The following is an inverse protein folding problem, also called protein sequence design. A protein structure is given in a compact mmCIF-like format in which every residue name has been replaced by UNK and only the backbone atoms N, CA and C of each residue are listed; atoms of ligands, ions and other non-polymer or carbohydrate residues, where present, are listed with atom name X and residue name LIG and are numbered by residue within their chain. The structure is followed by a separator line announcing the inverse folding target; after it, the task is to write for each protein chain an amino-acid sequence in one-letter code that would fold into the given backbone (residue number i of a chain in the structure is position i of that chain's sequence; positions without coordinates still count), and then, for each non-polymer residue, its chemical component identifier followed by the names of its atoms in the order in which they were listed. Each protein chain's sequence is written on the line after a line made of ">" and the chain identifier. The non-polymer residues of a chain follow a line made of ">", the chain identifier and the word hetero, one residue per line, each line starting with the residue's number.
data_IF_373755248808
#
_entry.id   IF_373755248808
#
_cell.length_a   1.000
_cell.length_b   1.000
_cell.length_c   1.000
_cell.angle_alpha   90.00
_cell.angle_beta   90.00
_cell.angle_gamma   90.00
#
_symmetry.space_group_name_H-M   'P 1'
#
loop_
_entity.id
_entity.type
_entity.pdbx_description
1 polymer ?
#
# COMPACT_ATOMS: atom_id res chain seq x y z
N UNK A 1 -11.56 -7.90 6.24
CA UNK A 1 -10.49 -8.99 6.05
C UNK A 1 -11.03 -9.24 4.72
N UNK A 2 -10.59 -9.42 3.93
CA UNK A 2 -10.74 -9.90 2.35
C UNK A 2 -10.83 -11.08 1.73
N UNK A 3 -11.52 -12.37 1.61
CA UNK A 3 -11.71 -13.26 1.39
C UNK A 3 -11.17 -14.33 0.29
N UNK A 4 -10.68 -15.36 -0.33
CA UNK A 4 -10.05 -15.68 -1.49
C UNK A 4 -11.33 -15.51 -2.69
N UNK A 5 -10.76 -15.64 -3.74
CA UNK A 5 -11.72 -16.04 -5.10
C UNK A 5 -12.89 -16.92 -4.44
N UNK A 6 -14.04 -16.79 -4.70
CA UNK A 6 -15.12 -17.82 -4.42
C UNK A 6 -16.22 -17.46 -5.60
N UNK A 7 -17.19 -18.43 -5.71
CA UNK A 7 -18.28 -18.43 -6.84
C UNK A 7 -19.44 -18.16 -5.79
N UNK A 8 -19.21 -18.07 -4.38
CA UNK A 8 -20.31 -18.72 -3.64
C UNK A 8 -20.83 -17.04 -3.51
N UNK A 9 -22.39 -16.90 -3.23
CA UNK A 9 -23.04 -15.40 -2.61
C UNK A 9 -22.26 -14.68 -1.46
N UNK A 10 -22.82 -13.36 -1.28
CA UNK A 10 -21.75 -12.36 -0.26
C UNK A 10 -23.01 -12.67 0.98
N UNK A 11 -21.91 -13.03 1.91
CA UNK A 11 -22.51 -12.69 3.40
C UNK A 11 -22.91 -11.77 3.91
N UNK A 12 -23.79 -11.44 4.94
CA UNK A 12 -24.33 -10.44 5.58
C UNK A 12 -23.17 -9.67 5.97
N UNK A 13 -22.86 -8.50 5.67
CA UNK A 13 -21.49 -7.91 6.80
C UNK A 13 -20.48 -7.72 4.95
N UNK A 14 -20.31 -8.31 4.30
CA UNK A 14 -19.30 -8.33 3.16
C UNK A 14 -19.84 -7.74 2.42
N UNK A 15 -18.90 -6.87 1.37
CA UNK A 15 -19.18 -6.24 0.08
C UNK A 15 -18.02 -7.16 -1.04
N UNK A 16 -18.64 -6.52 -1.87
CA UNK A 16 -17.72 -7.37 -3.29
C UNK A 16 -16.92 -5.97 -3.31
N UNK A 17 -15.99 -6.51 -2.85
CA UNK A 17 -14.50 -6.19 -3.58
C UNK A 17 -13.71 -6.31 -4.79
N UNK A 18 -13.60 -7.19 -6.04
CA UNK A 18 -13.92 -7.43 -6.64
C UNK A 18 -14.10 -8.81 -7.82
N UNK A 19 -14.58 -8.44 -9.14
CA UNK A 19 -15.05 -9.85 -9.79
C UNK A 19 -14.43 -10.39 -11.18
N UNK A 20 -13.89 -11.35 -10.80
CA UNK A 20 -13.40 -12.07 -12.41
C UNK A 20 -14.00 -13.58 -12.80
N UNK A 21 -15.27 -12.87 -13.62
CA UNK A 21 -15.59 -13.88 -14.79
C UNK A 21 -17.16 -14.44 -13.60
N UNK A 22 -17.03 -15.45 -13.24
CA UNK A 22 -17.96 -16.36 -11.70
C UNK A 22 -17.59 -15.95 -10.72
N UNK A 23 -15.70 -15.61 -10.71
CA UNK A 23 -15.36 -15.45 -9.25
C UNK A 23 -15.38 -14.40 -8.37
N UNK A 24 -15.77 -14.26 -7.12
CA UNK A 24 -16.02 -12.42 -6.33
C UNK A 24 -14.79 -12.90 -5.32
N UNK A 25 -14.15 -11.58 -4.82
CA UNK A 25 -14.04 -11.36 -3.60
C UNK A 25 -14.40 -10.54 -2.77
N UNK A 26 -14.76 -10.77 -2.00
CA UNK A 26 -15.43 -9.82 -0.64
C UNK A 26 -14.60 -9.51 0.41
N UNK A 27 -14.71 -8.20 0.64
CA UNK A 27 -14.61 -7.20 1.86
C UNK A 27 -15.69 -7.67 3.22
N UNK A 28 -15.01 -7.78 4.27
CA UNK A 28 -15.81 -8.42 5.23
C UNK A 28 -16.02 -6.74 6.12
N UNK A 29 -16.76 -5.81 5.97
CA UNK A 29 -16.79 -4.93 6.98
C UNK A 29 -16.74 -5.17 7.81
N UNK A 30 -17.92 -6.19 8.62
CA UNK A 30 -18.22 -5.99 9.96
C UNK A 30 -16.98 -6.78 11.05
N UNK A 31 -16.32 -7.54 10.36
CA UNK A 31 -14.95 -7.69 10.80
C UNK A 31 -13.67 -7.24 10.74
N UNK A 32 -13.78 -6.15 9.45
CA UNK A 32 -12.88 -5.40 9.75
C UNK A 32 -13.09 -3.75 10.89
N UNK A 33 -14.08 -3.85 10.43
CA UNK A 33 -14.73 -2.38 11.94
C UNK A 33 -14.84 -3.18 13.17
N UNK A 34 -14.51 -4.51 13.63
CA UNK A 34 -13.58 -5.30 15.05
C UNK A 34 -12.68 -4.77 15.09
N UNK A 35 -11.97 -5.42 14.40
CA UNK A 35 -10.15 -5.41 14.01
C UNK A 35 -9.80 -3.85 14.47
N UNK A 36 -10.73 -3.23 13.32
CA UNK A 36 -10.07 -1.42 13.57
C UNK A 36 -10.74 -1.13 14.24
N UNK A 37 -11.60 -0.89 15.61
CA UNK A 37 -11.89 -1.04 16.96
C UNK A 37 -11.14 -1.03 17.82
N UNK A 38 -10.41 -2.55 17.78
CA UNK A 38 -9.45 -2.69 18.60
C UNK A 38 -8.40 -2.54 18.72
N UNK A 39 -7.78 -2.10 17.36
CA UNK A 39 -6.53 -2.10 17.08
C UNK A 39 -6.14 -0.37 17.02
N UNK A 40 -7.22 0.45 17.07
CA UNK A 40 -7.52 1.60 17.25
C UNK A 40 -7.50 2.63 15.92
N UNK A 41 -7.75 2.08 14.63
CA UNK A 41 -7.38 2.40 13.28
C UNK A 41 -8.06 4.09 13.72
N UNK A 42 -6.98 4.87 12.73
CA UNK A 42 -7.66 6.34 13.07
C UNK A 42 -7.23 6.88 11.61
N UNK A 43 -7.09 8.43 11.11
CA UNK A 43 -7.09 9.20 9.74
C UNK A 43 -6.10 9.82 10.69
N UNK A 44 -5.04 10.53 9.57
CA UNK A 44 -4.26 12.14 9.60
C UNK A 44 -5.77 12.81 9.52
N UNK A 45 -5.11 14.10 10.53
CA UNK A 45 -5.46 15.54 10.90
C UNK A 45 -5.81 15.51 9.13
N UNK A 46 -5.55 15.90 8.49
CA UNK A 46 -5.83 15.94 7.19
C UNK A 46 -7.21 15.27 6.65
N UNK A 47 -7.77 13.67 6.91
CA UNK A 47 -8.24 13.03 6.49
C UNK A 47 -9.38 13.53 7.55
N UNK A 48 -9.30 13.98 8.59
CA UNK A 48 -10.22 14.35 9.46
C UNK A 48 -11.03 15.70 9.14
N UNK A 49 -10.40 16.68 8.81
CA UNK A 49 -10.88 17.66 8.17
C UNK A 49 -11.67 17.35 7.40
N UNK A 50 -10.90 16.59 6.40
CA UNK A 50 -12.35 15.89 5.18
C UNK A 50 -13.20 15.43 5.29
N UNK A 51 -13.14 14.51 6.17
CA UNK A 51 -14.55 13.77 7.04
C UNK A 51 -15.29 14.86 7.54
N UNK A 52 -15.25 16.12 8.27
CA UNK A 52 -15.53 16.59 8.92
C UNK A 52 -16.28 17.66 8.17
N UNK A 53 -15.59 18.12 7.05
CA UNK A 53 -16.08 18.82 5.85
C UNK A 53 -17.78 18.07 5.20
N UNK A 54 -17.34 16.45 4.88
CA UNK A 54 -18.54 15.61 3.97
C UNK A 54 -19.27 15.46 5.21
N UNK A 55 -19.13 15.11 6.14
CA UNK A 55 -20.41 15.38 7.05
C UNK A 55 -21.32 16.48 7.21
N UNK A 56 -20.33 17.58 7.39
CA UNK A 56 -21.47 18.61 7.45
C UNK A 56 -22.15 18.74 6.72
N UNK A 57 -22.01 18.41 5.15
CA UNK A 57 -22.97 18.96 4.03
C UNK A 57 -23.95 18.01 4.26
N UNK A 58 -25.05 18.61 4.07
CA UNK A 58 -26.58 18.39 3.85
C UNK A 58 -26.31 17.00 2.43
N UNK A 59 -27.20 16.12 2.58
CA UNK A 59 -27.18 14.83 1.79
C UNK A 59 -28.50 14.10 1.51
N UNK A 60 -29.02 13.74 0.66
CA UNK A 60 -30.01 13.12 0.29
C UNK A 60 -29.56 11.15 0.72
N UNK A 61 -30.30 10.66 1.75
CA UNK A 61 -30.04 9.51 1.79
C UNK A 61 -31.50 8.79 1.19
N UNK A 62 -30.61 7.64 -0.07
CA UNK A 62 -31.77 6.38 -0.37
C UNK A 62 -31.75 7.03 -1.92
N UNK A 63 -31.54 5.72 -2.96
CA UNK A 63 -31.33 6.05 -4.72
C UNK A 63 -32.76 4.99 -5.10
N UNK A 64 -33.80 5.26 -4.26
CA UNK A 64 -34.61 4.08 -4.71
C UNK A 64 -35.98 5.02 -4.69
N UNK A 65 -37.15 4.29 -5.63
CA UNK A 65 -38.04 5.40 -6.22
C UNK A 65 -38.94 5.72 -5.07
N UNK A 66 -39.00 5.38 -3.86
CA UNK A 66 -40.03 6.29 -3.07
C UNK A 66 -38.51 6.61 -1.90
N UNK A 67 -38.71 8.03 -2.27
CA UNK A 67 -38.39 9.33 -1.60
C UNK A 67 -36.95 9.20 -0.92
N UNK A 68 -35.79 9.53 -1.37
CA UNK A 68 -34.63 10.25 -0.80
C UNK A 68 -35.06 10.99 0.77
N UNK A 69 -34.68 10.51 1.56
CA UNK A 69 -35.11 10.85 2.63
C UNK A 69 -33.67 12.22 3.25
N UNK A 70 -33.92 13.51 3.11
CA UNK A 70 -33.35 14.74 3.44
C UNK A 70 -32.35 14.11 4.96
N UNK A 71 -30.84 13.62 4.72
CA UNK A 71 -30.46 13.85 5.90
C UNK A 71 -29.42 16.04 6.12
N UNK A 72 -30.00 16.17 7.48
CA UNK A 72 -29.71 17.54 7.73
C UNK A 72 -28.30 17.14 7.64
N UNK A 73 -26.90 18.10 7.86
CA UNK A 73 -25.58 17.83 7.85
C UNK A 73 -25.31 18.17 9.04
N UNK A 74 -24.17 17.27 9.25
CA UNK A 74 -23.65 17.11 11.13
C UNK A 74 -23.56 18.51 11.35
N UNK A 75 -23.32 18.80 12.51
CA UNK A 75 -22.96 20.08 13.40
C UNK A 75 -21.54 20.61 13.24
N UNK A 76 -20.41 20.89 12.76
CA UNK A 76 -19.44 20.89 12.82
C UNK A 76 -18.44 21.10 13.92
N UNK A 77 -19.68 22.35 14.96
CA UNK A 77 -18.82 21.96 16.36
C UNK A 77 -18.47 21.11 17.35
N UNK A 78 -18.87 20.21 16.70
CA UNK A 78 -19.39 18.61 17.60
C UNK A 78 -17.67 17.82 16.97
N UNK A 79 -16.65 17.48 17.44
CA UNK A 79 -15.50 16.53 17.05
C UNK A 79 -16.32 15.43 16.82
N UNK A 80 -15.48 14.82 15.53
CA UNK A 80 -15.43 13.36 15.04
C UNK A 80 -15.65 12.31 16.41
N UNK A 81 -16.69 11.21 16.55
CA UNK A 81 -16.02 10.41 17.28
C UNK A 81 -15.05 9.28 17.20
N UNK A 82 -15.18 8.69 18.16
CA UNK A 82 -14.09 7.47 17.66
C UNK A 82 -14.53 6.11 16.61
N UNK A 83 -16.29 6.32 16.55
CA UNK A 83 -17.00 5.72 15.81
C UNK A 83 -16.86 5.88 14.45
N UNK A 84 -17.08 6.81 14.21
CA UNK A 84 -17.05 8.01 13.08
C UNK A 84 -15.63 7.65 12.30
N UNK A 85 -14.52 7.80 13.06
CA UNK A 85 -12.95 8.06 12.51
C UNK A 85 -12.78 6.45 12.00
N UNK A 86 -13.06 5.38 12.98
CA UNK A 86 -12.80 3.98 12.33
C UNK A 86 -13.61 3.65 11.30
N UNK A 87 -14.61 4.20 11.36
CA UNK A 87 -15.91 3.44 10.33
C UNK A 87 -15.33 4.63 8.58
N UNK A 88 -14.58 5.33 8.84
CA UNK A 88 -14.20 6.38 7.73
C UNK A 88 -12.77 5.85 7.69
N UNK A 89 -12.07 5.16 8.46
CA UNK A 89 -10.41 4.52 8.11
C UNK A 89 -10.75 3.12 7.45
N UNK A 90 -11.92 2.51 7.87
CA UNK A 90 -12.24 1.46 7.01
C UNK A 90 -12.98 1.70 5.80
N UNK A 91 -13.22 2.27 5.43
CA UNK A 91 -14.12 3.06 4.24
C UNK A 91 -12.54 3.36 3.32
N UNK A 92 -11.59 4.26 4.26
CA UNK A 92 -10.44 4.04 2.75
C UNK A 92 -9.73 2.77 3.02
N UNK A 93 -9.76 2.28 3.54
CA UNK A 93 -8.96 0.49 3.47
C UNK A 93 -9.52 -0.52 2.36
N UNK A 94 -10.55 0.02 2.33
CA UNK A 94 -11.62 -1.03 1.60
C UNK A 94 -11.21 -0.33 0.14
N UNK A 95 -11.52 1.52 -0.20
CA UNK A 95 -11.47 1.90 -1.29
C UNK A 95 -10.36 1.42 -1.86
N UNK A 96 -9.03 1.96 -0.74
CA UNK A 96 -7.36 1.07 -1.35
C UNK A 96 -7.21 -0.17 -1.68
N UNK A 97 -7.78 -1.42 -1.39
CA UNK A 97 -8.05 -2.45 -1.88
C UNK A 97 -8.62 -2.79 -3.32
N UNK A 98 -9.42 -2.10 -3.10
CA UNK A 98 -10.34 -1.58 -4.51
C UNK A 98 -9.77 -1.24 -5.90
N UNK A 99 -8.71 0.37 -5.35
CA UNK A 99 -8.06 0.53 -6.44
C UNK A 99 -6.83 -0.25 -6.72
N UNK A 100 -6.37 -1.14 -5.72
CA UNK A 100 -5.51 -2.35 -6.42
C UNK A 100 -5.73 -2.98 -7.55
N UNK A 101 -7.22 -3.28 -6.72
CA UNK A 101 -8.13 -4.56 -7.82
C UNK A 101 -8.95 -4.08 -9.07
N UNK A 102 -8.80 -2.78 -9.32
CA UNK A 102 -9.01 -2.22 -10.53
C UNK A 102 -7.89 -1.71 -11.17
N UNK A 103 -6.83 -2.06 -10.91
CA UNK A 103 -5.79 -1.29 -11.62
C UNK A 103 -5.35 -0.03 -12.00
N UNK A 104 -6.01 0.74 -10.80
CA UNK A 104 -5.92 1.99 -10.07
C UNK A 104 -4.41 2.36 -10.08
N UNK A 105 -3.61 1.50 -9.38
CA UNK A 105 -2.72 1.32 -8.82
C UNK A 105 -1.97 -0.14 -8.09
N UNK A 106 -0.51 0.10 -8.65
CA UNK A 106 -0.29 -1.38 -8.63
C UNK A 106 0.91 -1.36 -6.92
N UNK A 107 1.55 -2.49 -6.76
CA UNK A 107 2.78 -3.09 -6.29
C UNK A 107 4.36 -2.75 -7.66
N UNK A 108 5.23 -2.09 -6.99
CA UNK A 108 6.40 -2.20 -7.86
C UNK A 108 7.41 -2.59 -7.15
N UNK A 109 8.78 -3.21 -7.72
CA UNK A 109 9.77 -3.82 -7.58
C UNK A 109 10.42 -2.90 -8.48
N UNK A 110 11.65 -2.64 -7.40
CA UNK A 110 12.98 -2.02 -7.67
C UNK A 110 13.99 -3.48 -7.83
N UNK A 111 14.49 -3.30 -9.04
CA UNK A 111 15.98 -4.72 -9.15
C UNK A 111 17.09 -3.51 -9.68
N UNK A 112 18.39 -3.52 -9.18
CA UNK A 112 19.12 -2.75 -9.77
C UNK A 112 20.39 -4.16 -9.76
N UNK A 113 20.82 -3.70 -11.17
CA UNK A 113 21.89 -4.53 -11.79
C UNK A 113 23.06 -3.95 -11.92
N UNK A 114 24.88 -4.66 -11.91
CA UNK A 114 26.08 -4.01 -12.02
C UNK A 114 25.90 -4.24 -13.65
N UNK A 115 26.44 -3.25 -14.06
CA UNK A 115 26.49 -3.61 -15.57
C UNK A 115 28.26 -3.45 -15.59
N UNK A 116 28.75 -3.84 -16.60
CA UNK A 116 30.28 -4.42 -16.91
C UNK A 116 30.81 -2.89 -17.49
N UNK A 117 31.92 -3.24 -18.17
CA UNK A 117 32.54 -1.88 -18.87
C UNK A 117 32.40 -2.19 -20.28
N UNK A 118 31.47 -2.86 -20.75
CA UNK A 118 30.94 -3.46 -21.97
C UNK A 118 29.10 -2.86 -22.15
N UNK A 119 28.37 -2.71 -20.82
CA UNK A 119 27.45 -2.31 -20.60
C UNK A 119 26.24 -3.72 -20.38
N UNK A 120 27.06 -5.00 -20.05
CA UNK A 120 26.51 -6.33 -20.05
C UNK A 120 26.11 -6.47 -18.20
N UNK A 121 25.12 -7.15 -18.30
CA UNK A 121 25.13 -7.61 -16.72
C UNK A 121 25.81 -8.15 -15.96
N UNK A 122 26.65 -7.62 -15.00
CA UNK A 122 27.42 -8.58 -14.49
C UNK A 122 26.63 -9.61 -13.57
N UNK A 123 27.42 -10.77 -13.83
CA UNK A 123 26.73 -12.15 -13.38
C UNK A 123 26.38 -12.48 -11.94
N UNK A 124 25.85 -12.54 -11.28
CA UNK A 124 24.92 -12.85 -9.83
C UNK A 124 25.21 -11.19 -8.76
N UNK A 125 25.69 -10.64 -9.77
CA UNK A 125 25.25 -9.03 -8.90
C UNK A 125 24.79 -7.99 -9.17
N UNK A 126 23.64 -8.58 -8.24
CA UNK A 126 22.12 -7.45 -7.94
C UNK A 126 21.79 -7.43 -6.67
N UNK A 127 20.70 -6.39 -6.50
CA UNK A 127 19.83 -6.73 -5.56
C UNK A 127 18.63 -5.87 -5.90
N UNK A 128 17.44 -6.50 -5.00
CA UNK A 128 16.35 -6.35 -5.44
C UNK A 128 14.92 -6.12 -3.60
N UNK A 129 14.50 -4.94 -4.45
CA UNK A 129 13.17 -4.62 -3.11
C UNK A 129 11.78 -4.63 -3.92
N UNK A 130 11.11 -5.66 -3.32
CA UNK A 130 9.78 -5.17 -3.60
C UNK A 130 8.55 -5.06 -2.51
N UNK A 131 7.40 -4.56 -2.92
CA UNK A 131 6.39 -4.29 -2.18
C UNK A 131 6.08 -2.72 -2.03
N UNK A 132 6.71 -1.81 -3.12
CA UNK A 132 6.54 -0.12 -3.18
C UNK A 132 5.45 0.20 -3.93
N UNK A 133 4.31 0.88 -3.38
CA UNK A 133 3.51 1.47 -4.37
C UNK A 133 3.92 2.45 -5.17
N UNK A 134 3.07 1.94 -6.63
CA UNK A 134 3.71 2.66 -7.85
C UNK A 134 3.39 4.00 -7.95
N UNK A 135 2.67 5.06 -6.49
CA UNK A 135 2.80 6.02 -6.31
C UNK A 135 3.62 6.95 -6.10
N UNK A 136 4.39 6.16 -5.25
CA UNK A 136 5.78 6.10 -4.55
C UNK A 136 6.88 6.70 -5.19
N UNK A 137 6.29 8.08 -5.92
CA UNK A 137 7.94 8.18 -7.12
C UNK A 137 9.16 8.42 -6.85
N UNK A 138 8.95 9.36 -5.60
CA UNK A 138 10.27 9.61 -4.98
C UNK A 138 10.98 9.24 -4.39
N UNK A 139 10.19 7.87 -3.92
CA UNK A 139 10.78 6.97 -2.50
C UNK A 139 11.30 5.58 -3.69
N UNK A 140 10.97 5.41 -4.50
CA UNK A 140 11.36 4.15 -5.65
C UNK A 140 12.52 4.34 -6.27
N UNK A 141 13.07 6.29 -6.43
CA UNK A 141 13.84 6.68 -6.90
C UNK A 141 15.03 6.57 -5.84
N UNK A 142 14.59 6.95 -4.74
CA UNK A 142 15.69 7.21 -3.30
C UNK A 142 16.62 6.23 -3.07
N UNK A 143 15.24 4.78 -3.30
CA UNK A 143 15.50 3.66 -3.05
C UNK A 143 16.61 2.74 -4.50
N UNK A 144 16.24 3.04 -5.38
CA UNK A 144 17.11 2.54 -6.57
C UNK A 144 18.49 3.27 -6.47
N UNK A 145 18.93 4.70 -6.07
CA UNK A 145 19.69 4.99 -6.06
C UNK A 145 20.44 4.88 -4.47
N UNK A 146 20.08 4.35 -3.51
CA UNK A 146 21.10 4.01 -2.33
C UNK A 146 20.80 2.42 -2.64
N UNK A 147 20.45 1.25 -3.26
CA UNK A 147 20.82 0.27 -3.85
C UNK A 147 22.06 0.16 -4.32
N UNK A 148 21.85 1.25 -5.67
CA UNK A 148 23.21 1.35 -6.40
C UNK A 148 24.24 1.41 -5.81
N UNK A 149 24.12 2.63 -4.64
CA UNK A 149 25.42 2.62 -4.17
C UNK A 149 25.89 1.74 -3.00
N UNK A 150 24.76 1.57 -2.16
CA UNK A 150 25.31 0.19 -1.49
C UNK A 150 25.84 -1.35 -2.41
N UNK A 151 25.64 -1.44 -3.32
CA UNK A 151 26.01 -2.77 -4.79
C UNK A 151 27.06 -1.89 -4.59
N UNK A 152 27.86 -0.76 -5.38
CA UNK A 152 29.33 -0.33 -5.72
C UNK A 152 30.16 -0.51 -4.41
N UNK A 153 29.55 0.36 -3.06
CA UNK A 153 30.09 0.36 -2.38
C UNK A 153 30.82 -1.59 -1.82
N UNK A 154 30.27 -2.27 -1.67
CA UNK A 154 30.07 -3.50 -1.62
C UNK A 154 31.34 -3.93 -2.37
N UNK A 155 31.45 -4.12 -3.72
CA UNK A 155 32.39 -4.04 -4.47
C UNK A 155 33.60 -3.75 -4.57
N UNK A 156 33.54 -2.32 -3.96
CA UNK A 156 34.88 -1.73 -3.59
C UNK A 156 35.86 -1.95 -2.33
N UNK A 157 34.80 -2.13 -1.57
CA UNK A 157 35.22 -3.15 -0.27
C UNK A 157 35.76 -4.54 -0.82
N UNK A 158 35.10 -5.63 -2.04
CA UNK A 158 35.56 -6.99 -1.99
C UNK A 158 37.31 -6.75 -2.76
N UNK A 159 36.74 -6.16 -3.69
CA UNK A 159 38.21 -5.62 -4.60
C UNK A 159 39.20 -5.28 -3.74
N UNK A 160 38.89 -4.05 -2.78
CA UNK A 160 40.02 -3.73 -1.55
C UNK A 160 40.84 -4.92 -0.68
N UNK A 161 39.89 -5.99 -0.50
CA UNK A 161 40.21 -7.35 0.18
C UNK A 161 40.67 -7.74 -0.26
N UNK A 162 40.29 -8.47 -1.70
CA UNK A 162 40.93 -9.41 -2.25
C UNK A 162 42.56 -8.26 -2.94
N UNK A 163 42.67 -7.13 -2.82
CA UNK A 163 43.88 -6.70 -3.30
C UNK A 163 45.07 -7.00 -1.85
N UNK A 164 44.10 -6.26 -0.85
CA UNK A 164 45.28 -6.50 0.64
C UNK A 164 45.43 -8.19 0.82
N UNK A 165 44.53 -9.10 0.72
CA UNK A 165 45.21 -10.49 0.76
C UNK A 165 46.04 -10.76 -0.20
N UNK A 166 45.75 -10.69 -1.63
CA UNK A 166 47.02 -10.88 -2.49
C UNK A 166 48.41 -10.41 -2.39
N UNK A 167 48.36 -8.84 -1.53
CA UNK A 167 49.63 -8.34 -1.76
C UNK A 167 50.29 -9.56 -0.23
N UNK A 168 49.31 -9.67 0.49
CA UNK A 168 50.08 -10.97 2.10
C UNK A 168 50.35 -12.24 1.82
N UNK A 169 49.69 -12.91 0.56
CA UNK A 169 49.99 -13.94 0.55
C UNK A 169 51.80 -14.19 -0.22
N UNK A 170 52.30 -12.91 -0.78
CA UNK A 170 53.42 -13.01 -1.27
C UNK A 170 54.62 -13.18 -0.67
N UNK A 171 54.23 -13.27 0.70
CA UNK A 171 55.50 -13.90 1.43
C UNK A 171 55.78 -14.99 2.03
N UNK A 172 55.99 -15.85 1.77
CA UNK A 172 56.78 -17.33 2.19
C UNK A 172 57.92 -17.54 1.81
N UNK A 173 59.32 -17.44 2.18
CA UNK A 173 60.90 -17.82 1.90
C UNK A 173 61.12 -18.67 2.72
#
# INVERSE_FOLDING_TARGET
>A
MVSDWTTRDKRSGEVVLCTDRRSRRYYDIRETMKIARRDGWGLSDEDKAQLMKSLAAPGIVGSGPDQGMYRPGRNPSRPLTRGEITAEAVRRDFEFLRGWCRDDWHWLGVVVELLDGNGEVADDVNDSLWGIESEAHDYLKETALDMADGLAQGLQREACERLYWNARDMVTV
#
